data_IF_263102249438
#
_entry.id   IF_263102249438
#
_cell.length_a   1.000
_cell.length_b   1.000
_cell.length_c   1.000
_cell.angle_alpha   90.00
_cell.angle_beta   90.00
_cell.angle_gamma   90.00
#
_symmetry.space_group_name_H-M   'P 1'
#
loop_
_entity.id
_entity.type
_entity.pdbx_description
1 polymer ?
#
# COMPACT_ATOMS: atom_id res chain seq x y z
N UNK A 1 -6.26 2.55 28.60
CA UNK A 1 -5.91 2.59 26.68
C UNK A 1 -5.50 4.02 27.13
N UNK A 2 -4.01 4.00 26.59
CA UNK A 2 -3.31 5.33 26.65
C UNK A 2 -3.48 5.70 24.57
N UNK A 3 -3.49 6.77 24.46
CA UNK A 3 -3.48 7.22 23.02
C UNK A 3 -2.48 8.13 22.74
N UNK A 4 -1.48 8.26 22.12
CA UNK A 4 -0.71 9.26 21.81
C UNK A 4 -0.50 9.53 20.55
N UNK A 5 0.18 11.04 20.75
CA UNK A 5 0.69 11.34 18.49
C UNK A 5 2.28 11.94 19.03
N UNK A 6 2.65 12.04 18.10
CA UNK A 6 4.33 12.50 17.15
C UNK A 6 3.81 12.79 16.09
N UNK A 7 5.21 13.81 15.85
CA UNK A 7 5.39 13.41 14.42
C UNK A 7 7.03 13.62 14.24
N UNK A 8 7.42 12.71 13.14
CA UNK A 8 8.32 12.46 12.32
C UNK A 8 8.78 13.27 11.47
N UNK A 9 9.84 14.11 11.00
CA UNK A 9 9.95 14.15 9.46
C UNK A 9 8.64 14.88 8.93
N UNK A 10 7.52 15.14 9.45
CA UNK A 10 6.05 15.77 9.17
C UNK A 10 5.36 14.90 8.66
N UNK A 11 6.05 13.35 9.21
CA UNK A 11 4.74 12.39 9.42
C UNK A 11 3.74 12.14 10.69
N UNK A 12 2.69 12.30 10.35
CA UNK A 12 2.01 12.15 11.74
C UNK A 12 1.78 10.41 12.35
N UNK A 13 2.00 10.51 13.24
CA UNK A 13 2.24 8.82 14.56
C UNK A 13 0.94 9.18 15.49
N UNK A 14 0.21 8.37 15.09
CA UNK A 14 -0.79 8.13 16.09
C UNK A 14 -0.44 6.82 16.48
N UNK A 15 -0.39 6.57 18.21
CA UNK A 15 -0.52 5.43 19.17
C UNK A 15 -1.42 5.59 20.03
N UNK A 16 -1.98 4.19 20.35
CA UNK A 16 -3.25 3.79 21.18
C UNK A 16 -2.65 2.17 22.24
N UNK A 17 -1.99 2.47 23.38
CA UNK A 17 -1.21 1.50 23.73
C UNK A 17 -2.35 0.79 25.15
N UNK A 18 -2.60 -0.58 25.13
CA UNK A 18 -3.17 -1.27 25.49
C UNK A 18 -1.96 -2.50 26.23
N UNK A 19 -1.43 -2.34 27.56
CA UNK A 19 -0.23 -2.64 28.33
C UNK A 19 -1.38 -4.64 28.19
N UNK A 20 -2.40 -4.97 28.38
CA UNK A 20 -2.62 -6.20 28.34
C UNK A 20 -2.88 -6.73 27.20
N UNK A 21 -2.36 -6.39 26.34
CA UNK A 21 -2.21 -7.13 24.59
C UNK A 21 -0.45 -7.34 24.69
N UNK A 22 -0.55 -8.87 24.07
CA UNK A 22 0.91 -9.32 23.49
C UNK A 22 1.13 -8.93 22.33
N UNK A 23 0.39 -8.45 21.34
CA UNK A 23 0.84 -8.15 20.31
C UNK A 23 0.53 -6.66 20.16
N UNK A 24 0.69 -6.58 18.52
CA UNK A 24 0.77 -5.08 18.06
C UNK A 24 0.05 -5.25 16.89
N UNK A 25 -0.34 -4.33 16.37
CA UNK A 25 -0.71 -3.42 14.80
C UNK A 25 -0.07 -2.30 14.61
N UNK A 26 0.90 -2.16 13.81
CA UNK A 26 1.58 -1.07 12.74
C UNK A 26 1.29 -0.73 10.95
N UNK A 27 0.40 0.14 11.55
CA UNK A 27 -0.14 0.59 9.97
C UNK A 27 0.36 1.69 9.41
N UNK A 28 0.68 2.01 8.22
CA UNK A 28 0.99 2.72 7.37
C UNK A 28 -0.24 3.10 6.67
N UNK A 29 -0.97 4.37 6.70
CA UNK A 29 -1.66 5.19 5.69
C UNK A 29 -1.33 5.93 4.55
N UNK A 30 -1.74 5.91 3.04
CA UNK A 30 -0.87 6.82 2.44
C UNK A 30 -2.21 6.99 1.45
N UNK A 31 -2.40 8.89 1.75
CA UNK A 31 -3.71 8.86 0.88
C UNK A 31 -3.20 9.18 -0.49
N UNK A 32 -3.57 7.90 -1.02
CA UNK A 32 -3.63 7.11 -2.37
C UNK A 32 -4.77 6.50 -2.73
N UNK A 33 -4.81 5.75 -3.78
CA UNK A 33 -6.25 5.27 -4.27
C UNK A 33 -7.22 5.86 -5.62
N UNK A 34 -7.64 5.17 -6.19
CA UNK A 34 -8.36 5.40 -7.25
C UNK A 34 -8.94 6.73 -7.83
N UNK A 35 -9.67 7.79 -6.55
CA UNK A 35 -10.23 8.22 -6.80
C UNK A 35 -9.03 9.97 -6.84
N UNK A 36 -7.98 9.74 -6.63
CA UNK A 36 -7.07 10.66 -6.96
C UNK A 36 -6.18 10.47 -8.28
N UNK A 37 -6.94 9.61 -8.93
CA UNK A 37 -6.26 8.94 -10.20
C UNK A 37 -6.78 9.65 -11.54
N UNK A 38 -6.51 9.50 -12.55
CA UNK A 38 -7.06 10.03 -13.72
C UNK A 38 -6.95 9.09 -15.03
N UNK A 39 -7.56 9.43 -16.09
CA UNK A 39 -8.09 8.63 -16.95
C UNK A 39 -6.65 7.76 -17.73
N UNK A 40 -5.34 8.69 -17.59
CA UNK A 40 -3.56 8.26 -17.85
C UNK A 40 -2.95 7.08 -16.82
N UNK A 41 -3.27 7.21 -15.96
CA UNK A 41 -2.69 6.40 -14.80
C UNK A 41 -3.76 5.82 -13.78
N UNK A 42 -4.89 4.93 -13.77
CA UNK A 42 -5.53 4.71 -13.24
C UNK A 42 -5.06 3.30 -12.97
N UNK A 43 -5.05 2.73 -11.85
CA UNK A 43 -4.83 1.43 -10.85
C UNK A 43 -2.80 1.88 -11.04
N UNK A 44 -2.54 3.44 -10.73
CA UNK A 44 -0.93 3.26 -10.29
C UNK A 44 -0.74 3.12 -8.79
N UNK A 45 -2.08 3.34 -8.10
CA UNK A 45 -2.38 3.28 -6.65
C UNK A 45 -1.82 1.73 -6.35
N UNK A 46 -2.58 0.80 -7.14
CA UNK A 46 -2.91 -0.23 -7.25
C UNK A 46 -1.16 -1.11 -7.24
N UNK A 47 -0.44 -0.53 -8.41
CA UNK A 47 0.90 -1.04 -8.88
C UNK A 47 1.92 -0.43 -8.15
N UNK A 48 1.83 0.44 -7.37
CA UNK A 48 2.68 1.05 -5.71
C UNK A 48 2.48 0.43 -5.35
N UNK A 49 1.30 -0.25 -4.72
CA UNK A 49 1.07 -1.44 -3.37
C UNK A 49 1.99 -2.71 -3.71
N UNK A 50 2.07 -3.05 -5.10
CA UNK A 50 2.41 -4.67 -5.43
C UNK A 50 4.25 -4.30 -5.70
N UNK A 51 4.50 -3.17 -6.64
CA UNK A 51 5.99 -2.93 -6.54
C UNK A 51 6.81 -2.47 -5.25
N UNK A 52 6.24 -2.06 -4.26
CA UNK A 52 6.57 -1.52 -2.54
C UNK A 52 7.20 -3.06 -2.04
N UNK A 53 6.01 -3.98 -2.34
CA UNK A 53 6.46 -5.68 -1.73
C UNK A 53 7.25 -6.21 -2.19
N UNK A 54 6.89 -6.26 -3.93
CA UNK A 54 8.51 -6.71 -4.49
C UNK A 54 10.04 -5.90 -4.28
N UNK A 55 9.68 -5.00 -4.28
CA UNK A 55 10.98 -4.19 -3.60
C UNK A 55 11.73 -4.25 -2.06
N UNK A 56 10.88 -4.56 -1.45
CA UNK A 56 11.05 -5.30 0.06
C UNK A 56 11.72 -6.74 0.08
N UNK A 57 11.36 -7.81 -1.33
CA UNK A 57 11.62 -8.83 -1.15
C UNK A 57 13.12 -8.76 -2.04
N UNK A 58 13.38 -8.00 -2.47
CA UNK A 58 14.88 -7.64 -3.68
C UNK A 58 15.86 -6.94 -2.36
N UNK A 59 15.35 -6.32 -1.14
CA UNK A 59 16.06 -5.92 0.05
C UNK A 59 16.07 -6.92 0.78
N UNK A 60 15.59 -7.79 1.41
CA UNK A 60 15.77 -8.97 2.53
C UNK A 60 15.81 -10.21 1.63
N UNK A 61 17.09 -11.07 2.08
CA UNK A 61 17.20 -12.26 1.41
C UNK A 61 15.88 -13.08 2.21
N UNK A 62 15.71 -14.30 1.23
CA UNK A 62 14.00 -14.67 1.79
C UNK A 62 13.11 -14.15 2.44
N UNK A 63 12.77 -12.84 1.73
CA UNK A 63 11.95 -11.96 2.70
C UNK A 63 10.36 -12.58 3.30
N UNK A 64 9.82 -13.35 2.95
CA UNK A 64 8.53 -14.27 3.75
C UNK A 64 9.06 -15.00 4.61
N UNK A 65 9.83 -15.88 4.48
CA UNK A 65 10.79 -16.68 5.64
C UNK A 65 11.11 -15.66 6.61
N UNK A 66 11.83 -14.74 6.56
CA UNK A 66 12.15 -14.04 7.60
C UNK A 66 10.73 -13.47 8.19
N UNK A 67 9.94 -12.95 7.69
CA UNK A 67 8.87 -11.94 8.14
C UNK A 67 7.99 -13.51 9.00
N UNK A 68 7.98 -14.70 8.53
CA UNK A 68 7.19 -15.85 8.94
C UNK A 68 7.75 -16.09 10.18
N UNK A 69 9.61 -16.10 10.62
CA UNK A 69 10.39 -16.52 11.44
C UNK A 69 9.87 -15.69 12.68
N UNK A 70 9.91 -14.30 12.35
CA UNK A 70 9.45 -13.23 13.48
C UNK A 70 8.01 -13.54 13.50
N UNK A 71 7.12 -14.19 13.06
CA UNK A 71 5.86 -14.39 13.41
C UNK A 71 5.10 -13.24 13.14
N UNK A 72 5.60 -12.25 11.93
CA UNK A 72 5.05 -11.53 11.20
C UNK A 72 4.14 -11.80 10.36
N UNK A 73 2.72 -10.69 10.15
CA UNK A 73 2.08 -10.66 8.92
C UNK A 73 2.25 -9.60 8.80
N UNK A 74 1.97 -9.48 7.09
CA UNK A 74 2.51 -8.04 6.16
C UNK A 74 1.52 -7.63 5.01
N UNK A 75 0.68 -7.12 4.80
CA UNK A 75 -0.38 -6.97 4.01
C UNK A 75 -0.54 -5.58 3.39
N UNK A 76 -0.71 -5.30 2.62
CA UNK A 76 -1.10 -4.35 1.61
C UNK A 76 -2.88 -4.47 1.00
N UNK A 77 -3.22 -3.68 1.29
CA UNK A 77 -4.78 -3.14 0.48
C UNK A 77 -4.82 -1.73 -0.31
N UNK A 78 -4.93 -1.47 -1.00
CA UNK A 78 -5.57 -0.53 -2.14
C UNK A 78 -7.19 -0.04 -2.08
N UNK A 79 -7.11 1.24 -1.69
CA UNK A 79 -8.98 1.27 -1.40
C UNK A 79 -9.30 2.62 -2.63
N UNK A 80 -10.26 3.45 -2.83
CA UNK A 80 -10.54 4.47 -3.50
C UNK A 80 -10.10 5.66 -2.62
N UNK A 81 -9.66 5.84 -1.87
CA UNK A 81 -9.32 7.05 -0.97
C UNK A 81 -7.62 7.34 -0.61
N UNK A 82 -7.38 5.79 -0.21
CA UNK A 82 -5.63 5.80 0.57
C UNK A 82 -5.13 4.17 0.35
N UNK A 83 -4.44 3.75 0.04
CA UNK A 83 -3.04 2.78 0.27
C UNK A 83 -2.89 2.11 1.84
N UNK A 84 -3.33 1.59 2.14
CA UNK A 84 -2.75 0.92 3.44
C UNK A 84 -1.96 -0.36 3.46
N UNK A 85 -0.52 -0.27 4.25
CA UNK A 85 0.19 -1.18 4.52
C UNK A 85 0.21 -1.50 5.91
N UNK A 86 0.29 -2.40 6.52
CA UNK A 86 0.11 -3.19 8.24
C UNK A 86 0.92 -4.56 8.37
N UNK A 87 1.61 -4.35 9.28
CA UNK A 87 2.60 -5.52 9.90
C UNK A 87 1.40 -5.79 11.38
N UNK A 88 1.24 -7.19 11.60
CA UNK A 88 1.23 -7.15 12.56
C UNK A 88 1.80 -8.48 13.35
N UNK A 89 1.93 -8.51 14.65
CA UNK A 89 2.94 -9.16 14.86
C UNK A 89 3.10 -9.63 16.73
N UNK A 90 3.88 -9.97 17.46
CA UNK A 90 4.02 -10.13 18.53
C UNK A 90 5.01 -9.53 19.12
N UNK A 91 4.10 -8.43 20.51
CA UNK A 91 5.50 -7.36 20.78
C UNK A 91 6.64 -6.95 20.72
N UNK A 92 7.62 -8.06 21.04
CA UNK A 92 8.72 -8.23 21.14
C UNK A 92 9.78 -7.63 19.53
N UNK A 93 8.56 -8.39 18.00
CA UNK A 93 9.15 -7.96 16.98
C UNK A 93 8.78 -6.58 16.89
N UNK A 94 8.50 -5.37 17.71
CA UNK A 94 7.53 -4.63 17.03
C UNK A 94 8.91 -3.37 16.72
N UNK A 95 10.63 -3.69 17.36
CA UNK A 95 11.49 -2.21 16.56
C UNK A 95 11.70 -3.16 14.60
N UNK A 96 11.77 -4.76 14.79
CA UNK A 96 11.77 -5.11 13.38
C UNK A 96 11.10 -5.06 12.47
N UNK A 97 9.56 -4.88 12.85
CA UNK A 97 8.55 -4.24 12.49
C UNK A 97 8.77 -2.92 11.80
N UNK A 98 8.94 -2.11 12.83
CA UNK A 98 9.05 -0.72 12.29
C UNK A 98 10.31 -0.43 11.44
N UNK A 99 11.01 -1.27 11.50
CA UNK A 99 12.75 -1.39 10.57
C UNK A 99 11.73 -1.60 8.92
N UNK A 100 10.98 -2.35 9.04
CA UNK A 100 10.48 -3.14 7.69
C UNK A 100 9.69 -2.05 7.19
N UNK A 101 8.44 -1.23 8.01
CA UNK A 101 7.70 -0.22 7.61
C UNK A 101 8.44 0.65 7.39
N UNK A 102 9.87 1.38 7.78
CA UNK A 102 10.35 2.45 7.38
C UNK A 102 10.97 2.03 5.79
N UNK A 103 11.43 0.52 6.00
CA UNK A 103 11.63 0.42 4.15
C UNK A 103 10.50 0.38 2.97
N UNK A 104 9.41 0.53 3.63
CA UNK A 104 8.31 0.83 2.54
C UNK A 104 8.42 2.68 1.55
N UNK A 105 9.53 3.22 2.35
CA UNK A 105 10.24 4.83 2.34
C UNK A 105 11.55 4.50 0.97
N UNK A 106 11.05 3.17 0.92
CA UNK A 106 13.22 3.44 -0.29
C UNK A 106 12.68 3.87 -1.60
N UNK A 107 13.41 4.18 -2.45
CA UNK A 107 13.58 4.09 -3.99
C UNK A 107 13.22 2.39 -4.04
N UNK A 108 12.34 2.63 -5.40
CA UNK A 108 12.02 1.30 -6.08
C UNK A 108 12.85 0.58 -6.98
N UNK A 109 13.78 0.23 -6.27
CA UNK A 109 14.73 -0.53 -7.71
C UNK A 109 14.83 -1.54 -8.11
N UNK A 110 13.64 -1.85 -9.11
CA UNK A 110 12.89 -3.22 -9.76
C UNK A 110 13.89 -3.12 -10.91
N UNK A 111 14.78 -4.48 -11.85
CA UNK A 111 14.77 -4.43 -13.11
C UNK A 111 13.60 -4.44 -13.69
N UNK A 112 13.49 -3.49 -14.98
CA UNK A 112 12.53 -4.08 -16.60
C UNK A 112 11.91 -5.13 -16.18
N UNK A 113 12.53 -6.60 -16.27
CA UNK A 113 12.29 -7.49 -15.91
C UNK A 113 11.49 -8.12 -15.40
N UNK A 114 11.43 -7.30 -14.01
CA UNK A 114 11.07 -7.82 -12.41
C UNK A 114 9.18 -6.83 -12.56
N UNK A 115 9.51 -5.63 -13.01
CA UNK A 115 8.20 -4.51 -13.12
C UNK A 115 7.14 -4.82 -14.03
N UNK A 116 7.86 -5.66 -15.08
CA UNK A 116 6.86 -6.35 -16.20
C UNK A 116 6.38 -7.48 -15.73
N UNK A 117 6.79 -8.24 -15.35
CA UNK A 117 6.32 -9.45 -14.49
C UNK A 117 5.55 -9.18 -13.14
N UNK A 118 5.48 -8.31 -12.56
CA UNK A 118 4.73 -7.41 -11.48
C UNK A 118 3.09 -7.04 -12.35
N UNK A 119 3.32 -6.03 -13.32
CA UNK A 119 2.35 -6.20 -14.23
C UNK A 119 1.49 -6.87 -15.21
N UNK A 120 2.18 -8.03 -14.86
CA UNK A 120 1.86 -9.33 -15.66
C UNK A 120 0.56 -9.83 -14.66
N UNK A 121 1.25 -9.58 -13.24
CA UNK A 121 0.09 -10.15 -11.85
C UNK A 121 -0.80 -9.39 -11.78
N UNK A 122 -0.58 -7.89 -11.83
CA UNK A 122 -1.60 -6.77 -11.74
C UNK A 122 -2.64 -7.16 -13.01
N UNK A 123 -2.47 -7.50 -14.09
CA UNK A 123 -2.95 -7.61 -15.38
C UNK A 123 -3.93 -9.27 -15.46
N UNK A 124 -3.30 -10.06 -14.77
CA UNK A 124 -4.12 -11.16 -14.05
C UNK A 124 -5.31 -10.90 -13.49
N UNK A 125 -5.00 -10.49 -12.62
CA UNK A 125 -5.96 -9.85 -11.41
C UNK A 125 -7.16 -9.20 -11.99
N UNK A 126 -6.51 -7.91 -12.97
CA UNK A 126 -7.79 -7.08 -12.96
C UNK A 126 -8.96 -8.40 -13.80
N UNK A 127 -8.35 -9.37 -15.13
CA UNK A 127 -9.03 -10.42 -15.74
C UNK A 127 -9.59 -10.97 -14.73
N UNK A 128 -9.36 -12.13 -13.52
CA UNK A 128 -9.61 -12.79 -12.30
C UNK A 128 -11.02 -12.04 -11.99
N UNK A 129 -10.99 -10.96 -11.24
CA UNK A 129 -11.58 -10.26 -10.49
C UNK A 129 -12.40 -9.34 -11.07
N UNK A 130 -12.68 -9.37 -12.26
CA UNK A 130 -13.53 -8.99 -13.41
C UNK A 130 -14.47 -7.20 -12.46
N UNK A 131 -13.82 -6.58 -11.83
CA UNK A 131 -14.33 -5.51 -11.29
C UNK A 131 -15.82 -4.92 -11.71
N UNK A 132 -15.74 -4.99 -13.30
CA UNK A 132 -16.76 -4.04 -14.49
C UNK A 132 -18.30 -4.68 -14.08
N UNK A 133 -17.56 -6.33 -13.98
CA UNK A 133 -18.99 -7.28 -14.30
C UNK A 133 -19.64 -7.15 -12.24
N UNK A 134 -19.24 -6.58 -11.16
CA UNK A 134 -19.20 -6.62 -10.05
C UNK A 134 -20.46 -6.06 -10.14
N UNK A 135 -21.71 -5.89 -9.08
CA UNK A 135 -22.77 -5.07 -8.28
C UNK A 135 -21.88 -3.22 -7.91
N UNK A 136 -21.07 -3.45 -7.11
CA UNK A 136 -20.13 -2.59 -6.84
C UNK A 136 -19.72 -1.44 -7.85
N UNK A 137 -19.39 -1.92 -8.87
CA UNK A 137 -18.51 -1.27 -10.03
C UNK A 137 -20.52 -0.52 -10.50
N UNK A 138 -21.30 -1.49 -10.89
CA UNK A 138 -22.36 -0.60 -11.10
C UNK A 138 -22.75 0.66 -10.77
N UNK A 139 -22.90 -0.08 -9.03
CA UNK A 139 -23.84 0.95 -8.09
C UNK A 139 -22.62 2.40 -8.04
N UNK A 140 -21.29 2.19 -7.94
CA UNK A 140 -20.03 3.52 -8.50
C UNK A 140 -20.79 4.47 -9.86
N UNK A 141 -21.08 3.18 -10.52
CA UNK A 141 -21.37 3.89 -11.94
C UNK A 141 -22.62 5.04 -11.74
N UNK A 142 -23.19 4.88 -11.26
CA UNK A 142 -24.70 5.08 -11.05
C UNK A 142 -24.51 6.46 -10.07
N UNK A 143 -23.76 6.44 -8.24
CA UNK A 143 -23.76 7.05 -7.52
C UNK A 143 -23.35 7.99 -7.56
N UNK A 144 -21.55 7.88 -8.34
CA UNK A 144 -20.59 8.62 -8.61
C UNK A 144 -20.41 8.82 -9.88
N UNK A 145 -21.66 8.84 -10.78
CA UNK A 145 -21.76 9.19 -12.26
C UNK A 145 -20.52 10.65 -12.44
N UNK A 146 -20.39 11.66 -12.17
CA UNK A 146 -19.96 12.89 -11.48
C UNK A 146 -18.64 13.25 -10.93
N UNK A 147 -17.87 12.23 -10.44
CA UNK A 147 -16.81 11.98 -9.45
C UNK A 147 -16.00 10.99 -9.89
N UNK A 148 -15.01 11.02 -9.60
CA UNK A 148 -13.49 10.26 -9.81
C UNK A 148 -14.21 9.02 -8.74
N UNK A 149 -14.75 8.95 -7.92
CA UNK A 149 -14.95 7.80 -7.36
C UNK A 149 -15.72 6.54 -8.05
N UNK A 150 -16.18 6.95 -9.23
CA UNK A 150 -16.58 5.49 -9.98
C UNK A 150 -15.56 4.76 -10.89
N UNK A 151 -14.27 5.04 -10.68
CA UNK A 151 -13.40 4.70 -11.11
C UNK A 151 -12.65 3.22 -10.36
N UNK A 152 -12.10 2.41 -11.13
CA UNK A 152 -11.87 0.92 -10.86
C UNK A 152 -10.96 0.80 -9.97
N UNK A 153 -10.63 0.30 -8.62
CA UNK A 153 -9.02 0.55 -7.89
C UNK A 153 -8.20 -0.37 -8.59
N UNK A 154 -8.09 -1.53 -9.45
CA UNK A 154 -7.02 -2.21 -10.36
C UNK A 154 -6.84 -1.53 -11.51
N UNK A 155 -7.39 -0.21 -11.88
CA UNK A 155 -7.22 0.40 -13.11
C UNK A 155 -7.94 -0.68 -14.70
N UNK A 156 -7.00 -0.43 -15.65
CA UNK A 156 -7.05 -1.24 -16.82
C UNK A 156 -5.53 -1.64 -17.37
N UNK A 157 -5.94 -2.74 -18.26
CA UNK A 157 -4.81 -3.60 -18.81
C UNK A 157 -4.19 -2.27 -19.55
N UNK A 158 -4.25 -1.26 -20.36
CA UNK A 158 -3.73 -0.45 -20.82
C UNK A 158 -3.42 0.72 -20.14
N UNK A 159 -3.82 1.10 -18.97
CA UNK A 159 -3.47 2.20 -17.98
C UNK A 159 -1.80 1.21 -17.43
N UNK A 160 -2.37 0.32 -16.88
CA UNK A 160 -1.10 -0.51 -16.04
C UNK A 160 -0.12 -0.52 -16.95
N UNK A 161 -0.03 -0.80 -18.23
CA UNK A 161 1.56 -0.81 -19.40
C UNK A 161 2.31 0.79 -19.51
N UNK A 162 1.09 1.78 -19.31
CA UNK A 162 1.98 2.98 -19.59
C UNK A 162 2.88 3.22 -18.42
N UNK A 163 2.84 2.36 -17.26
CA UNK A 163 3.25 2.78 -15.77
C UNK A 163 5.07 2.58 -16.40
N UNK A 164 5.82 3.18 -15.63
CA UNK A 164 7.03 3.29 -15.92
C UNK A 164 7.96 2.93 -14.43
N UNK A 165 9.16 2.24 -14.46
CA UNK A 165 9.53 2.32 -12.82
C UNK A 165 9.86 4.07 -12.76
N UNK A 166 10.20 5.01 -13.50
CA UNK A 166 10.42 6.37 -13.51
C UNK A 166 9.38 7.09 -12.56
N UNK A 167 7.89 6.80 -13.15
CA UNK A 167 6.50 7.06 -13.18
C UNK A 167 6.17 6.35 -11.61
N UNK A 168 6.54 5.33 -11.33
CA UNK A 168 6.04 5.06 -10.01
C UNK A 168 6.97 5.46 -9.27
N UNK A 169 8.15 5.67 -8.89
CA UNK A 169 9.19 6.62 -7.88
C UNK A 169 8.39 7.86 -7.88
N UNK A 170 8.02 8.96 -8.86
CA UNK A 170 7.53 10.02 -8.89
C UNK A 170 6.20 10.04 -8.28
N UNK A 171 5.18 9.05 -8.47
CA UNK A 171 4.44 8.56 -7.49
C UNK A 171 4.50 8.56 -6.39
N UNK A 172 5.41 7.41 -5.76
CA UNK A 172 5.97 7.63 -4.55
C UNK A 172 6.59 8.55 -3.66
N UNK A 173 7.01 9.62 -4.55
CA UNK A 173 7.84 10.45 -3.75
C UNK A 173 6.89 11.62 -3.57
N UNK A 174 5.54 11.43 -4.06
CA UNK A 174 4.41 12.37 -4.38
C UNK A 174 3.45 11.94 -3.09
N UNK A 175 3.47 10.40 -2.87
CA UNK A 175 2.40 9.90 -1.72
C UNK A 175 3.14 9.66 -0.92
N UNK A 176 4.47 9.54 -0.10
CA UNK A 176 4.88 9.19 0.79
C UNK A 176 5.70 10.66 1.46
N UNK A 177 4.66 11.56 1.49
CA UNK A 177 5.42 12.94 1.75
C UNK A 177 4.51 13.49 2.82
N UNK A 178 5.16 14.56 3.94
CA UNK A 178 4.38 14.87 4.89
C UNK A 178 3.60 15.59 4.30
N UNK A 179 2.30 15.69 5.37
CA UNK A 179 1.13 15.36 5.31
C UNK A 179 0.24 14.63 4.69
N UNK A 180 0.80 13.79 3.71
CA UNK A 180 -0.10 12.94 2.93
C UNK A 180 -0.30 11.57 3.35
N UNK A 181 0.62 11.25 4.18
CA UNK A 181 0.43 9.54 5.07
C UNK A 181 0.69 9.92 6.76
N UNK A 182 -0.15 9.42 7.33
CA UNK A 182 1.00 8.70 8.48
C UNK A 182 0.29 7.90 8.80
N UNK A 183 0.93 7.37 10.40
CA UNK A 183 1.51 5.87 10.94
C UNK A 183 0.18 5.94 12.12
N UNK A 184 -0.19 4.34 12.56
CA UNK A 184 -0.92 4.45 13.16
C UNK A 184 -0.73 2.64 13.89
N UNK A 185 0.03 2.88 15.10
CA UNK A 185 0.09 1.58 15.93
C UNK A 185 -0.80 1.48 17.12
N UNK A 186 -1.22 0.15 17.35
CA UNK A 186 -2.08 -0.30 18.33
C UNK A 186 -1.34 -1.70 19.18
N UNK A 187 -1.53 -1.55 20.05
CA UNK A 187 -1.41 -2.80 20.84
C UNK A 187 -0.33 -2.73 22.22
N UNK A 188 1.17 -3.51 22.56
CA UNK A 188 1.38 -2.90 23.60
C UNK A 188 2.99 -3.20 23.23
#
# INVERSE_FOLDING_TARGET
>A
MNERSASVNGISIYSLTNPNLRSFCLSLYVRAGSIFEDSSNNGISHIFEHVVFRNLKDKYENFYELIATHGLSLRGCTYKEFVRFTIDGPRHEFDFAVEVLCSLFDEIKLTSHDFNNEKGRIKAEIREKDERNSLDFYFDGIVWRNSEAKRTILGYCKTIDRVSVKKINEFRQKVLSAGNCFVYATGN
#
